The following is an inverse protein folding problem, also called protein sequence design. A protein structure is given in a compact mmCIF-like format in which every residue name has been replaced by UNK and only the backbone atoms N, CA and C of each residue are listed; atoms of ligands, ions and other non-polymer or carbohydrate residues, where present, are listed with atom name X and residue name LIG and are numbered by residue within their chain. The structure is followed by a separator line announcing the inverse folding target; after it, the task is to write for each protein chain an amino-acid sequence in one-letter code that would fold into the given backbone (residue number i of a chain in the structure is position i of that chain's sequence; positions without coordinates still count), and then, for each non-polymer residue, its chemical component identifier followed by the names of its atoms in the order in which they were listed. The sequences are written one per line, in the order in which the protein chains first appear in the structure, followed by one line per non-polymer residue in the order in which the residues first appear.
data_IF_596738968599
#
_entry.id   IF_596738968599
#
_cell.length_a   1.000
_cell.length_b   1.000
_cell.length_c   1.000
_cell.angle_alpha   90.00
_cell.angle_beta   90.00
_cell.angle_gamma   90.00
#
_symmetry.space_group_name_H-M   'P 1'
#
loop_
_entity.id
_entity.type
_entity.pdbx_description
1 polymer ?
#
# COMPACT_ATOMS: atom_id res chain seq x y z
N UNK A 1 12.84 2.57 -9.54
CA UNK A 1 12.01 3.44 -8.70
C UNK A 1 11.52 2.81 -7.43
N UNK A 2 11.52 3.14 -6.20
CA UNK A 2 11.08 2.54 -5.07
C UNK A 2 9.92 3.49 -4.15
N UNK A 3 9.39 3.15 -3.22
CA UNK A 3 8.56 3.71 -2.41
C UNK A 3 9.29 3.35 -1.03
N UNK A 4 9.07 3.79 0.30
CA UNK A 4 9.52 3.61 1.41
C UNK A 4 7.65 3.02 2.06
N UNK A 5 8.12 1.65 2.38
CA UNK A 5 6.87 0.70 3.25
C UNK A 5 7.23 0.35 4.60
N UNK A 6 6.60 0.90 5.79
CA UNK A 6 6.52 0.99 7.09
C UNK A 6 8.08 1.05 7.45
N UNK A 7 8.98 2.25 6.67
CA UNK A 7 9.66 2.73 7.15
C UNK A 7 10.87 2.09 6.34
N UNK A 8 10.95 0.80 5.69
CA UNK A 8 11.87 -0.20 4.78
C UNK A 8 11.58 0.24 3.45
N UNK A 9 13.14 0.56 2.59
CA UNK A 9 12.95 0.61 1.04
C UNK A 9 11.96 -0.60 0.58
N UNK A 10 11.33 -0.12 -0.87
CA UNK A 10 10.47 -1.65 -1.12
C UNK A 10 10.58 -1.31 -2.75
N UNK A 11 10.28 -2.00 -3.68
CA UNK A 11 10.66 -1.83 -4.79
C UNK A 11 9.06 -0.90 -5.80
N UNK A 12 9.00 -0.50 -6.38
CA UNK A 12 7.74 0.21 -7.01
C UNK A 12 6.88 -0.98 -7.81
N UNK A 13 5.45 -1.39 -7.40
CA UNK A 13 4.78 -2.36 -8.44
C UNK A 13 4.70 -2.04 -9.25
N UNK A 14 4.23 -2.98 -10.76
CA UNK A 14 4.70 -3.16 -11.42
C UNK A 14 3.28 -1.98 -12.43
N UNK A 15 2.26 -1.75 -11.75
CA UNK A 15 1.42 -0.55 -12.01
C UNK A 15 1.20 0.24 -11.29
N UNK A 16 2.34 0.44 -10.30
CA UNK A 16 2.37 1.44 -9.84
C UNK A 16 0.83 2.46 -8.60
N UNK A 17 -0.09 0.71 -8.32
CA UNK A 17 -1.18 1.60 -7.38
C UNK A 17 -0.45 0.65 -6.17
N UNK A 18 -1.92 1.19 -5.73
CA UNK A 18 -1.73 0.95 -4.00
C UNK A 18 -2.44 -0.90 -4.30
N UNK A 19 -3.56 -1.14 -5.06
CA UNK A 19 -4.06 -2.17 -5.71
C UNK A 19 -2.42 -3.26 -5.80
N UNK A 20 -1.81 -2.78 -6.87
CA UNK A 20 -0.64 -3.45 -7.14
C UNK A 20 0.42 -3.78 -6.03
N UNK A 21 0.57 -3.13 -5.55
CA UNK A 21 1.56 -3.39 -4.06
C UNK A 21 0.75 -3.68 -3.29
N UNK A 22 -0.37 -4.15 -2.76
CA UNK A 22 -1.03 -4.90 -2.07
C UNK A 22 -1.07 -6.38 -2.34
N UNK A 23 -1.15 -6.36 -3.87
CA UNK A 23 -0.87 -7.75 -5.02
C UNK A 23 0.35 -8.64 -4.35
N UNK A 24 0.98 -7.71 -4.63
CA UNK A 24 2.83 -8.27 -4.49
C UNK A 24 2.59 -8.91 -3.24
N UNK A 25 2.40 -8.01 -2.39
CA UNK A 25 2.70 -8.17 -0.73
C UNK A 25 1.74 -9.61 -0.11
N UNK A 26 0.77 -9.94 -1.05
CA UNK A 26 -0.48 -10.87 -0.80
C UNK A 26 -0.95 -10.77 0.15
N UNK A 27 -1.24 -9.32 -0.08
CA UNK A 27 -2.42 -8.69 1.10
C UNK A 27 -3.70 -8.34 0.34
N UNK A 28 -3.70 -8.91 -0.83
CA UNK A 28 -4.93 -8.16 -1.85
C UNK A 28 -6.43 -8.25 -1.37
N UNK A 29 -6.88 -9.45 -0.61
CA UNK A 29 -7.77 -9.89 0.20
C UNK A 29 -7.66 -9.89 1.47
N UNK A 30 -6.94 -8.96 2.16
CA UNK A 30 -6.69 -8.77 3.98
C UNK A 30 -7.20 -7.77 3.97
N UNK A 31 -7.73 -7.71 5.14
CA UNK A 31 -8.30 -6.23 6.17
C UNK A 31 -6.75 -5.76 5.99
N UNK A 32 -7.01 -4.31 5.57
CA UNK A 32 -5.61 -3.52 6.17
C UNK A 32 -5.79 -1.92 6.06
N UNK A 33 -4.81 -1.35 6.57
CA UNK A 33 -5.22 0.05 6.93
C UNK A 33 -4.33 0.50 6.24
N UNK A 34 -4.22 1.31 5.25
CA UNK A 34 -3.16 2.47 4.23
C UNK A 34 -3.26 3.78 4.49
N UNK A 35 -2.04 4.15 4.93
CA UNK A 35 -1.39 5.23 4.93
C UNK A 35 -0.86 5.56 3.43
N UNK A 36 -0.75 6.47 2.80
CA UNK A 36 0.13 7.05 1.28
C UNK A 36 0.49 8.70 1.78
N UNK A 37 1.56 8.43 2.02
CA UNK A 37 2.25 10.10 2.56
C UNK A 37 1.56 10.61 3.72
N UNK A 38 0.87 9.83 4.77
CA UNK A 38 0.43 10.32 6.12
C UNK A 38 -1.18 10.64 5.98
N UNK A 39 -1.68 10.01 4.54
CA UNK A 39 -3.14 10.45 4.66
C UNK A 39 -3.56 8.63 4.08
N UNK A 40 -4.66 8.76 4.86
CA UNK A 40 -5.50 7.15 5.14
C UNK A 40 -6.50 7.09 4.04
N UNK A 41 -6.15 6.12 3.01
CA UNK A 41 -6.82 5.83 1.89
C UNK A 41 -8.15 4.75 2.64
N UNK A 42 -9.14 5.10 1.60
CA UNK A 42 -10.13 3.81 1.57
C UNK A 42 -9.97 3.46 0.22
N UNK A 43 -10.33 1.48 1.01
CA UNK A 43 -10.38 0.79 -0.34
C UNK A 43 -10.47 1.35 -1.66
N UNK A 44 -11.75 2.20 -1.81
CA UNK A 44 -12.33 2.82 -3.28
C UNK A 44 -11.26 3.53 -3.63
N UNK A 45 -10.29 3.75 -3.36
CA UNK A 45 -8.96 4.55 -3.73
C UNK A 45 -7.91 3.71 -4.57
N UNK A 46 -7.73 2.41 -3.69
CA UNK A 46 -6.34 1.69 -4.43
C UNK A 46 -6.33 1.64 -5.69
N UNK A 47 -7.39 1.54 -6.54
CA UNK A 47 -6.97 1.68 -7.79
C UNK A 47 -6.77 2.75 -8.99
N UNK A 48 -7.15 4.11 -7.80
CA UNK A 48 -7.23 5.29 -8.76
C UNK A 48 -5.92 5.79 -7.95
N UNK A 49 -4.96 5.40 -6.91
CA UNK A 49 -4.22 5.91 -6.36
C UNK A 49 -2.56 5.52 -7.20
N UNK A 50 -2.10 5.90 -7.75
CA UNK A 50 -0.73 6.63 -8.24
C UNK A 50 0.36 6.16 -7.04
N UNK A 51 1.39 5.62 -7.48
CA UNK A 51 2.90 5.59 -6.33
C UNK A 51 3.34 6.19 -7.16
N UNK A 52 4.35 7.40 -6.59
CA UNK A 52 5.79 7.93 -7.54
C UNK A 52 6.83 7.41 -6.63
N UNK A 53 8.00 7.97 -6.85
CA UNK A 53 9.07 7.39 -6.54
C UNK A 53 9.02 8.03 -5.21
N UNK A 54 9.87 7.31 -4.19
CA UNK A 54 10.05 7.89 -3.16
C UNK A 54 8.73 7.96 -1.94
N UNK A 55 7.19 7.81 -2.45
CA UNK A 55 6.17 7.78 -1.46
C UNK A 55 6.46 6.88 -0.57
N UNK A 56 5.77 7.29 0.61
CA UNK A 56 5.86 6.88 2.06
C UNK A 56 4.67 6.08 2.11
N UNK A 57 4.80 5.24 2.61
CA UNK A 57 3.40 4.03 2.80
C UNK A 57 3.56 3.36 4.10
N UNK A 58 2.34 3.46 4.91
CA UNK A 58 2.28 2.69 6.02
C UNK A 58 1.20 1.75 5.87
N UNK A 59 1.52 0.24 5.85
CA UNK A 59 0.32 -0.36 5.99
C UNK A 59 0.02 -1.76 6.94
N UNK A 60 -0.89 -1.85 7.67
CA UNK A 60 -0.99 -2.29 9.23
C UNK A 60 -2.40 -3.58 8.65
N UNK A 61 -1.93 -4.37 8.76
CA UNK A 61 -3.01 -5.79 8.54
C UNK A 61 -3.83 -5.54 10.23
N UNK A 62 -4.61 -5.79 9.40
CA UNK A 62 -5.55 -6.41 10.48
C UNK A 62 -6.08 -7.27 11.22
N UNK A 63 -6.28 -7.95 12.41
CA UNK A 63 -6.24 -9.46 12.52
C UNK A 63 -7.98 -9.45 12.96
N UNK A 64 -8.20 -10.35 11.96
CA UNK A 64 -9.34 -11.08 11.96
C UNK A 64 -9.83 -11.88 12.99
N UNK A 65 -11.20 -11.42 13.62
CA UNK A 65 -11.87 -12.45 14.61
C UNK A 65 -10.81 -12.16 16.06
N UNK A 66 -10.18 -11.36 16.05
CA UNK A 66 -9.34 -11.43 17.49
C UNK A 66 -8.73 -12.45 18.51
#
# INVERSE_FOLDING_TARGET
MSVTLNGNGHPMPADNTITGLLASLGLADKPVVVEHNKVALFPRDYDSTVLEDNDSLEIITIAAGG
#
